data_IF_893713970273
#
_entry.id   IF_893713970273
#
_cell.length_a   1.000
_cell.length_b   1.000
_cell.length_c   1.000
_cell.angle_alpha   90.00
_cell.angle_beta   90.00
_cell.angle_gamma   90.00
#
_symmetry.space_group_name_H-M   'P 1'
#
loop_
_entity.id
_entity.type
_entity.pdbx_description
1 polymer ?
#
# COMPACT_ATOMS: atom_id res chain seq x y z
N UNK A 1 -18.77 26.24 6.63
CA UNK A 1 -18.75 25.33 7.41
C UNK A 1 -18.50 23.97 6.45
N UNK A 2 -17.68 23.31 6.64
CA UNK A 2 -17.49 21.52 6.15
C UNK A 2 -18.72 20.65 6.14
N UNK A 3 -19.76 20.79 4.61
CA UNK A 3 -20.68 19.70 5.17
C UNK A 3 -19.64 18.12 5.00
N UNK A 4 -19.92 17.21 6.25
CA UNK A 4 -19.38 16.01 6.47
C UNK A 4 -20.17 15.47 5.74
N UNK A 5 -19.93 14.50 4.25
CA UNK A 5 -20.46 13.87 3.92
C UNK A 5 -20.92 12.38 4.37
N UNK A 6 -21.52 11.77 5.28
CA UNK A 6 -21.88 10.61 6.32
C UNK A 6 -22.08 9.40 5.01
N UNK A 7 -22.31 9.79 3.72
CA UNK A 7 -22.36 8.73 2.70
C UNK A 7 -20.90 7.87 2.61
N UNK A 8 -19.51 8.55 2.66
CA UNK A 8 -18.02 7.79 2.35
C UNK A 8 -17.86 6.66 3.45
N UNK A 9 -18.04 7.33 4.40
CA UNK A 9 -18.01 5.87 5.74
C UNK A 9 -18.64 4.96 5.67
N UNK A 10 -20.04 5.07 5.47
CA UNK A 10 -20.40 3.86 5.22
C UNK A 10 -20.27 3.05 3.92
N UNK A 11 -19.65 3.47 2.95
CA UNK A 11 -19.14 2.37 1.64
C UNK A 11 -17.76 2.34 2.18
N UNK A 12 -17.01 2.65 3.06
CA UNK A 12 -15.39 2.29 2.86
C UNK A 12 -15.75 0.99 4.24
N UNK A 13 -16.65 0.92 5.18
CA UNK A 13 -16.83 0.37 6.01
C UNK A 13 -17.35 -0.97 5.40
N UNK A 14 -18.25 -1.19 4.50
CA UNK A 14 -18.84 -2.01 3.37
C UNK A 14 -17.60 -2.75 3.08
N UNK A 15 -16.74 -2.09 2.06
CA UNK A 15 -15.39 -2.83 1.34
C UNK A 15 -14.77 -3.49 2.36
N UNK A 16 -13.92 -3.03 3.60
CA UNK A 16 -13.62 -3.53 4.67
C UNK A 16 -14.09 -4.99 4.86
N UNK A 17 -15.12 -4.95 5.04
CA UNK A 17 -16.24 -6.29 5.85
C UNK A 17 -15.97 -7.49 4.45
N UNK A 18 -16.02 -6.77 3.10
CA UNK A 18 -16.11 -7.73 1.77
C UNK A 18 -14.49 -8.42 1.86
N UNK A 19 -13.18 -7.76 2.27
CA UNK A 19 -12.08 -8.34 1.94
C UNK A 19 -12.04 -8.81 3.50
N UNK A 20 -13.08 -9.03 4.36
CA UNK A 20 -12.54 -9.96 5.68
C UNK A 20 -12.81 -11.46 5.28
N UNK A 21 -14.23 -11.55 4.34
CA UNK A 21 -14.97 -12.68 4.12
C UNK A 21 -13.73 -13.99 3.61
N UNK A 22 -12.53 -13.75 3.49
CA UNK A 22 -11.57 -14.51 2.97
C UNK A 22 -10.68 -14.96 3.97
N UNK A 23 -10.30 -14.45 5.16
CA UNK A 23 -9.04 -14.46 5.76
C UNK A 23 -9.80 -15.03 7.23
N UNK A 24 -8.18 -15.67 8.08
CA UNK A 24 -9.26 -16.55 9.12
C UNK A 24 -8.77 -15.27 10.13
N UNK A 25 -9.92 -15.94 11.25
CA UNK A 25 -10.18 -15.48 12.54
C UNK A 25 -9.65 -14.63 13.38
N UNK A 26 -7.71 -14.89 13.38
CA UNK A 26 -7.30 -13.71 14.03
C UNK A 26 -6.96 -13.14 13.26
N UNK A 27 -7.42 -12.26 12.06
CA UNK A 27 -6.82 -11.28 10.81
C UNK A 27 -8.23 -10.43 11.36
N UNK A 28 -9.41 -11.05 11.45
CA UNK A 28 -10.42 -10.77 11.65
C UNK A 28 -10.44 -10.25 12.82
N UNK A 29 -10.53 -10.34 13.95
CA UNK A 29 -9.50 -9.32 15.43
C UNK A 29 -9.27 -8.65 15.39
N UNK A 30 -7.74 -8.43 14.80
CA UNK A 30 -6.80 -7.36 14.65
C UNK A 30 -7.39 -6.29 13.40
N UNK A 31 -8.48 -6.75 12.38
CA UNK A 31 -9.56 -5.46 11.58
C UNK A 31 -9.73 -4.97 12.29
N UNK A 32 -10.80 -5.70 13.40
CA UNK A 32 -12.19 -5.18 14.23
C UNK A 32 -11.33 -4.18 15.16
N UNK A 33 -10.17 -4.70 15.97
CA UNK A 33 -9.72 -3.58 16.91
C UNK A 33 -8.90 -2.28 16.65
N UNK A 34 -8.45 -2.87 14.61
CA UNK A 34 -7.36 -1.43 13.95
C UNK A 34 -8.21 -0.51 13.85
N UNK A 35 -9.58 -1.05 13.24
CA UNK A 35 -10.79 -0.26 12.64
C UNK A 35 -11.49 0.41 13.57
N UNK A 36 -12.00 -0.04 14.43
CA UNK A 36 -13.51 0.09 15.25
C UNK A 36 -12.50 0.46 16.82
N UNK A 37 -11.92 0.11 17.13
CA UNK A 37 -10.79 0.10 18.30
C UNK A 37 -10.61 1.78 18.86
N UNK A 38 -10.75 2.60 20.20
CA UNK A 38 -10.56 3.15 20.39
C UNK A 38 -8.77 3.74 20.37
N UNK A 39 -8.34 4.74 19.88
CA UNK A 39 -7.41 4.90 18.97
C UNK A 39 -6.61 6.06 20.13
N UNK A 40 -5.34 6.02 20.83
CA UNK A 40 -4.79 6.88 21.02
C UNK A 40 -3.31 6.81 20.97
N UNK A 41 -2.88 8.40 20.46
CA UNK A 41 -1.73 8.40 19.52
C UNK A 41 -0.16 8.54 20.92
N UNK A 42 0.46 8.28 20.60
CA UNK A 42 1.42 8.02 21.67
C UNK A 42 2.87 8.74 21.48
N UNK A 43 2.89 8.82 20.04
CA UNK A 43 4.13 9.37 19.45
C UNK A 43 4.40 9.82 17.72
N UNK A 44 5.28 10.64 17.39
CA UNK A 44 5.48 11.41 16.15
C UNK A 44 7.04 10.57 15.43
N UNK A 45 6.52 9.64 15.10
CA UNK A 45 8.02 9.25 13.38
C UNK A 45 8.40 10.95 13.15
N UNK A 46 9.66 11.04 13.72
CA UNK A 46 10.53 12.55 13.57
C UNK A 46 11.27 12.58 12.08
N UNK A 47 11.26 11.59 11.48
CA UNK A 47 11.85 11.64 10.17
C UNK A 47 10.92 11.13 8.80
N UNK A 48 9.24 11.13 8.90
CA UNK A 48 8.42 11.40 8.36
C UNK A 48 8.53 12.72 7.78
N UNK A 49 8.37 12.98 6.23
CA UNK A 49 7.65 13.78 5.70
C UNK A 49 6.13 14.49 5.25
N UNK A 50 5.30 13.65 5.98
CA UNK A 50 3.87 13.82 6.39
C UNK A 50 3.75 13.67 8.25
N UNK A 51 2.99 13.91 8.68
CA UNK A 51 2.49 13.60 10.23
C UNK A 51 2.32 12.44 10.11
N UNK A 52 3.40 11.58 10.59
CA UNK A 52 3.10 9.77 10.88
C UNK A 52 3.47 9.69 12.36
N UNK A 53 2.04 9.39 12.97
CA UNK A 53 2.15 8.99 14.39
C UNK A 53 1.87 8.00 14.84
N UNK A 54 2.47 7.37 15.61
CA UNK A 54 2.84 6.10 16.34
C UNK A 54 1.38 6.06 17.56
N UNK A 55 0.72 5.18 17.36
CA UNK A 55 -0.70 5.31 18.30
C UNK A 55 -0.86 3.74 18.50
N UNK A 56 -1.63 3.51 19.47
CA UNK A 56 -2.25 2.02 20.36
C UNK A 56 -3.98 2.51 19.86
N UNK A 57 -4.67 1.04 19.07
CA UNK A 57 -5.90 1.08 18.94
C UNK A 57 -6.52 -0.09 20.01
N UNK A 58 -7.19 0.14 20.84
CA UNK A 58 -7.75 -0.71 21.67
C UNK A 58 -9.42 -0.87 21.57
N UNK A 59 -9.85 -2.42 21.94
CA UNK A 59 -11.18 -2.70 21.95
C UNK A 59 -11.48 -3.97 22.96
N UNK A 60 -12.15 -3.99 23.42
CA UNK A 60 -12.43 -4.79 24.18
C UNK A 60 -11.10 -5.99 25.10
N UNK A 61 -10.07 -4.76 25.62
CA UNK A 61 -9.30 -5.03 26.25
C UNK A 61 -8.12 -5.84 25.58
N UNK A 62 -8.04 -5.94 23.71
CA UNK A 62 -7.13 -6.24 23.04
C UNK A 62 -6.30 -4.41 22.38
N UNK A 63 -5.15 -4.57 22.87
CA UNK A 63 -4.34 -3.79 21.81
C UNK A 63 -3.40 -4.26 20.83
N UNK A 64 -3.56 -2.84 20.11
CA UNK A 64 -2.42 -3.32 19.04
C UNK A 64 -2.05 -1.88 18.14
N UNK A 65 -0.71 -1.84 18.27
CA UNK A 65 -0.03 -0.74 18.14
C UNK A 65 -0.05 -0.55 15.86
N UNK A 66 0.10 0.36 15.94
CA UNK A 66 -0.48 1.00 14.55
C UNK A 66 0.36 2.08 14.24
N UNK A 67 0.69 2.66 13.10
CA UNK A 67 0.77 4.13 12.82
C UNK A 67 -0.75 4.74 12.05
N UNK A 68 -0.84 6.01 12.81
CA UNK A 68 -2.02 6.86 11.89
C UNK A 68 -1.16 7.40 11.36
N UNK A 69 -2.18 7.98 9.87
CA UNK A 69 -1.60 9.36 9.14
C UNK A 69 -2.88 9.59 9.13
N UNK A 70 -3.02 11.03 9.78
CA UNK A 70 -4.24 11.63 9.38
C UNK A 70 -4.17 12.73 8.00
N UNK A 71 -5.43 12.81 7.23
CA UNK A 71 -5.28 13.44 5.95
C UNK A 71 -4.75 14.81 6.29
N UNK A 72 -5.42 15.27 7.56
CA UNK A 72 -4.95 16.67 7.91
C UNK A 72 -3.54 17.36 8.52
N UNK A 73 -2.76 16.15 8.03
CA UNK A 73 -1.26 16.34 8.04
C UNK A 73 -0.17 15.64 6.90
N UNK A 74 -1.36 15.70 5.61
CA UNK A 74 -0.70 15.61 4.30
C UNK A 74 -0.25 16.58 3.88
N UNK A 75 1.18 17.15 3.34
CA UNK A 75 1.72 17.63 2.37
C UNK A 75 0.82 17.67 0.94
N UNK A 76 0.71 18.88 0.67
CA UNK A 76 0.05 18.44 -0.94
C UNK A 76 1.45 18.45 -2.12
N UNK A 77 1.21 18.03 -2.85
CA UNK A 77 2.06 17.40 -3.85
C UNK A 77 1.72 17.94 -5.00
N UNK A 78 2.41 18.35 -5.60
CA UNK A 78 2.15 18.97 -6.98
C UNK A 78 1.74 17.65 -8.02
N UNK A 79 2.76 16.82 -8.28
CA UNK A 79 2.25 15.68 -9.17
C UNK A 79 1.36 14.49 -8.56
N UNK A 80 0.33 14.68 -7.25
CA UNK A 80 -0.55 14.29 -6.79
C UNK A 80 -1.85 14.91 -6.33
N UNK A 81 -2.38 15.55 -7.34
CA UNK A 81 -3.16 17.10 -7.03
C UNK A 81 -4.64 16.90 -6.80
N UNK A 82 -4.99 15.25 -6.93
CA UNK A 82 -6.07 14.51 -6.66
C UNK A 82 -6.16 13.86 -5.73
N UNK A 83 -7.37 13.46 -4.61
CA UNK A 83 -7.53 13.03 -3.68
C UNK A 83 -6.43 13.02 -2.22
N UNK A 84 -6.11 11.96 -1.51
CA UNK A 84 -5.52 12.16 -0.34
C UNK A 84 -4.43 10.76 -0.54
N UNK A 85 -2.99 11.23 0.15
CA UNK A 85 -2.26 9.99 0.32
C UNK A 85 -3.09 8.80 1.03
N UNK A 86 -3.96 9.15 2.02
CA UNK A 86 -4.77 7.73 3.13
C UNK A 86 -5.32 6.99 2.52
N UNK A 87 -5.83 7.42 1.48
CA UNK A 87 -6.56 7.05 0.16
C UNK A 87 -5.92 6.17 -0.44
N UNK A 88 -4.41 6.07 -1.02
CA UNK A 88 -4.12 5.72 -1.92
C UNK A 88 -2.64 4.63 -0.85
N UNK A 89 -2.48 5.15 0.00
CA UNK A 89 -2.09 3.92 0.93
C UNK A 89 -3.50 2.53 1.37
N UNK A 90 -4.59 2.54 1.68
CA UNK A 90 -5.52 1.91 1.78
C UNK A 90 -5.80 1.55 0.17
N UNK A 91 -5.83 2.18 -0.67
CA UNK A 91 -5.71 1.55 -2.27
C UNK A 91 -4.92 0.53 -2.60
N UNK A 92 -3.57 0.55 -2.25
CA UNK A 92 -2.61 -0.23 -2.19
C UNK A 92 -2.65 -1.43 -0.92
N UNK A 93 -3.44 -1.75 0.13
CA UNK A 93 -3.61 -2.22 0.71
C UNK A 93 -4.90 -3.60 -0.04
N UNK A 94 -5.41 -2.87 -0.49
CA UNK A 94 -6.79 -3.77 -0.85
C UNK A 94 -6.36 -4.20 -2.49
N UNK A 95 -5.32 -3.88 -2.78
CA UNK A 95 -4.62 -4.39 -4.39
C UNK A 95 -3.94 -5.60 -3.73
N UNK A 96 -3.03 -5.58 -3.03
CA UNK A 96 -2.02 -6.22 -1.91
C UNK A 96 -2.88 -7.61 -1.76
N UNK A 97 -4.12 -7.05 -1.09
CA UNK A 97 -5.02 -8.55 -0.69
C UNK A 97 -5.93 -9.31 -1.58
N UNK A 98 -5.76 -8.26 -2.64
CA UNK A 98 -7.10 -8.67 -3.93
C UNK A 98 -6.59 -9.59 -4.46
N UNK A 99 -5.08 -9.22 -4.65
CA UNK A 99 -4.02 -10.11 -5.75
C UNK A 99 -3.49 -11.32 -4.76
N UNK A 100 -3.84 -11.69 -3.38
CA UNK A 100 -2.90 -12.39 -3.10
C UNK A 100 -1.58 -12.13 -2.61
N UNK A 101 -1.23 -11.09 -2.36
CA UNK A 101 0.11 -11.15 -2.61
C UNK A 101 0.74 -11.20 -0.95
N UNK A 102 -0.10 -10.33 -0.14
CA UNK A 102 0.59 -9.83 1.26
C UNK A 102 1.41 -8.85 2.02
N UNK A 103 1.97 -8.30 0.92
CA UNK A 103 3.02 -7.10 0.79
C UNK A 103 3.05 -6.13 1.60
N UNK A 104 1.36 -5.61 1.93
CA UNK A 104 1.36 -4.18 2.89
C UNK A 104 0.65 -4.53 4.35
N UNK A 105 1.30 -4.54 5.33
CA UNK A 105 0.41 -4.27 6.47
C UNK A 105 -1.46 -4.32 6.77
N UNK A 106 -1.73 -5.06 7.17
CA UNK A 106 -3.29 -4.80 7.63
C UNK A 106 -3.55 -2.97 7.60
N UNK A 107 -4.00 -2.31 6.91
CA UNK A 107 -4.31 -1.18 6.74
C UNK A 107 -6.10 -0.99 6.81
N UNK A 108 -5.87 0.76 7.93
CA UNK A 108 -7.92 0.86 7.58
C UNK A 108 -8.20 2.70 7.28
N UNK A 109 -8.98 2.87 6.97
CA UNK A 109 -9.38 4.42 6.75
C UNK A 109 -10.22 4.21 7.80
N UNK A 110 -10.09 5.31 8.62
CA UNK A 110 -10.48 5.43 10.10
C UNK A 110 -10.83 7.02 10.44
N UNK A 111 -11.94 7.23 11.29
CA UNK A 111 -11.33 9.19 11.88
C UNK A 111 -10.52 8.27 13.07
N UNK A 112 -10.00 9.21 13.64
CA UNK A 112 -8.69 9.05 14.84
C UNK A 112 -8.47 10.53 15.37
N UNK A 113 -7.70 10.67 16.72
CA UNK A 113 -7.95 12.18 17.39
C UNK A 113 -8.05 13.29 16.72
N UNK A 114 -7.02 13.24 15.20
CA UNK A 114 -6.73 13.89 14.59
C UNK A 114 -7.31 14.50 13.22
N UNK A 115 -8.75 13.59 13.24
CA UNK A 115 -9.54 13.65 11.89
C UNK A 115 -9.65 12.39 11.40
N UNK A 116 -9.70 12.31 10.02
CA UNK A 116 -9.63 10.84 9.11
C UNK A 116 -8.32 10.97 8.77
N UNK A 117 -8.43 9.62 8.39
CA UNK A 117 -7.20 9.13 8.01
C UNK A 117 -6.41 7.70 8.18
N UNK A 118 -5.56 7.21 7.69
CA UNK A 118 -5.41 5.54 7.24
C UNK A 118 -4.57 5.58 8.68
N UNK A 119 -5.08 3.96 9.20
CA UNK A 119 -4.15 3.43 10.14
C UNK A 119 -3.65 1.80 9.65
N UNK A 120 -2.51 1.91 10.08
CA UNK A 120 -2.25 0.97 9.69
C UNK A 120 -1.26 -0.12 10.53
N UNK A 121 -1.40 -1.33 11.10
CA UNK A 121 -0.38 -2.11 11.97
C UNK A 121 0.75 -1.52 11.70
N UNK A 122 1.59 -1.91 13.02
CA UNK A 122 3.10 -1.82 13.29
C UNK A 122 3.99 -2.74 12.80
N UNK A 123 4.43 -3.36 11.90
CA UNK A 123 5.56 -4.67 11.61
C UNK A 123 6.60 -4.49 12.33
N UNK A 124 7.10 -5.19 13.69
CA UNK A 124 8.36 -5.31 14.21
C UNK A 124 9.09 -6.02 13.18
N UNK A 125 9.97 -5.22 12.66
CA UNK A 125 10.75 -6.15 12.02
C UNK A 125 12.02 -6.80 12.96
N UNK A 126 12.82 -7.86 11.90
CA UNK A 126 13.36 -8.36 12.42
C UNK A 126 15.17 -7.51 12.22
N UNK A 127 15.74 -7.11 13.85
CA UNK A 127 16.62 -5.97 13.43
C UNK A 127 17.93 -6.60 12.93
N UNK A 128 18.19 -7.89 13.30
CA UNK A 128 19.13 -8.94 12.79
C UNK A 128 19.34 -8.89 11.37
N UNK A 129 18.50 -8.75 10.30
CA UNK A 129 18.32 -8.47 8.99
C UNK A 129 19.25 -7.01 8.50
N UNK A 130 20.67 -6.83 7.83
CA UNK A 130 20.96 -5.49 7.59
C UNK A 130 20.49 -5.21 6.06
N UNK A 131 19.06 -4.11 6.50
CA UNK A 131 18.36 -4.30 5.02
C UNK A 131 19.60 -3.23 3.65
N UNK A 132 20.62 -3.13 4.13
CA UNK A 132 21.77 -2.55 3.24
C UNK A 132 22.05 -3.41 2.24
N UNK A 133 22.35 -4.67 2.76
CA UNK A 133 22.49 -6.03 2.05
C UNK A 133 21.44 -7.04 1.56
N UNK A 134 20.12 -6.93 2.70
CA UNK A 134 19.03 -7.54 2.14
C UNK A 134 18.32 -7.30 0.89
N UNK A 135 17.72 -5.38 0.79
CA UNK A 135 17.54 -5.04 -0.55
C UNK A 135 17.63 -5.62 -1.86
N UNK A 136 19.59 -6.00 -1.82
CA UNK A 136 19.90 -6.26 -2.78
C UNK A 136 20.10 -7.97 -3.26
N UNK A 137 19.53 -8.64 -2.47
CA UNK A 137 19.42 -9.93 -2.47
C UNK A 137 18.28 -10.82 -3.64
N UNK A 138 18.11 -11.75 -4.44
CA UNK A 138 16.97 -12.54 -4.67
C UNK A 138 16.19 -12.65 -4.19
N UNK A 139 15.51 -12.36 -2.91
CA UNK A 139 14.78 -12.62 -2.24
C UNK A 139 13.24 -12.96 -2.54
N UNK A 140 12.44 -14.18 -2.82
CA UNK A 140 11.51 -14.05 -3.70
C UNK A 140 10.41 -13.26 -2.54
N UNK A 141 10.26 -12.85 -1.60
CA UNK A 141 9.42 -11.36 -1.22
C UNK A 141 9.53 -10.06 -1.64
N UNK A 142 10.60 -10.10 -2.24
CA UNK A 142 11.63 -8.62 -2.64
C UNK A 142 10.76 -8.61 -4.27
N UNK A 143 11.17 -10.04 -4.98
CA UNK A 143 10.42 -10.01 -5.61
C UNK A 143 9.26 -9.63 -5.97
N UNK A 144 8.29 -10.24 -5.28
CA UNK A 144 6.96 -9.77 -5.29
C UNK A 144 6.49 -8.46 -4.98
N UNK A 145 6.94 -7.82 -4.05
CA UNK A 145 7.29 -6.20 -3.87
C UNK A 145 7.45 -5.55 -5.44
N UNK A 146 8.96 -6.05 -6.12
CA UNK A 146 8.68 -5.13 -7.09
C UNK A 146 7.31 -5.46 -8.12
N UNK A 147 7.30 -6.73 -8.08
CA UNK A 147 5.73 -6.57 -9.52
C UNK A 147 5.18 -6.01 -8.23
N UNK A 148 4.67 -5.91 -7.31
CA UNK A 148 3.51 -5.15 -7.13
C UNK A 148 3.73 -3.68 -7.25
N UNK A 149 5.13 -3.15 -6.80
CA UNK A 149 5.46 -1.84 -6.83
C UNK A 149 4.97 -1.25 -8.23
N UNK A 150 5.59 -2.23 -9.68
CA UNK A 150 5.06 -2.13 -11.19
C UNK A 150 3.67 -1.79 -11.25
N UNK A 151 2.70 -2.69 -10.60
CA UNK A 151 1.29 -2.88 -10.60
C UNK A 151 1.07 -1.18 -10.06
N UNK A 152 1.05 -1.09 -8.94
CA UNK A 152 0.82 0.37 -8.62
C UNK A 152 1.25 1.64 -8.83
N UNK A 153 2.31 1.59 -9.55
CA UNK A 153 3.30 2.28 -10.12
C UNK A 153 3.61 3.16 -8.43
N UNK A 154 4.16 2.68 -7.99
CA UNK A 154 4.97 3.08 -6.72
C UNK A 154 6.00 3.89 -6.93
N UNK A 155 5.97 5.55 -6.44
CA UNK A 155 6.75 6.61 -7.33
C UNK A 155 8.33 6.86 -6.16
N UNK A 156 8.39 6.11 -5.45
CA UNK A 156 8.99 6.27 -3.77
C UNK A 156 9.60 5.06 -3.08
N UNK A 157 9.52 3.58 -4.07
CA UNK A 157 9.97 2.68 -3.03
C UNK A 157 11.31 2.78 -2.52
N UNK A 158 11.53 2.71 -1.32
CA UNK A 158 13.18 3.24 -0.87
C UNK A 158 13.10 1.59 0.49
N UNK A 159 14.56 2.00 0.79
CA UNK A 159 15.16 0.51 1.36
C UNK A 159 14.48 0.40 2.97
N UNK A 160 14.11 1.53 3.67
CA UNK A 160 13.89 2.12 4.37
C UNK A 160 11.94 2.20 4.75
N UNK A 161 11.87 1.37 3.41
CA UNK A 161 10.41 1.23 3.30
C UNK A 161 10.59 -0.75 3.26
N UNK A 162 11.30 -1.03 3.82
CA UNK A 162 10.96 -2.81 2.95
C UNK A 162 11.13 -3.47 4.57
N UNK A 163 10.21 -4.00 5.01
CA UNK A 163 10.02 -4.55 6.78
C UNK A 163 10.07 -5.85 6.46
N UNK A 164 10.82 -6.57 6.72
CA UNK A 164 11.21 -7.48 6.86
C UNK A 164 10.89 -8.14 8.23
N UNK A 165 10.22 -9.06 8.75
CA UNK A 165 9.68 -9.91 9.66
C UNK A 165 10.47 -11.12 9.84
N UNK A 166 11.22 -11.76 9.10
CA UNK A 166 12.28 -12.83 9.33
C UNK A 166 12.82 -13.39 7.86
N UNK A 167 13.72 -13.92 7.30
CA UNK A 167 14.55 -14.36 5.90
C UNK A 167 13.23 -14.81 4.99
N UNK A 168 12.08 -15.09 5.00
CA UNK A 168 11.09 -15.80 4.61
C UNK A 168 10.11 -14.54 4.20
N UNK A 169 9.92 -13.65 5.04
CA UNK A 169 8.56 -12.67 4.97
C UNK A 169 9.02 -11.19 5.30
N UNK A 170 8.66 -10.33 3.75
CA UNK A 170 8.95 -8.96 4.01
C UNK A 170 7.64 -8.19 3.92
N UNK A 171 7.20 -7.17 4.22
CA UNK A 171 5.85 -6.31 4.74
C UNK A 171 6.56 -5.14 3.62
N UNK A 172 5.85 -3.92 2.89
CA UNK A 172 6.21 -3.13 2.16
C UNK A 172 5.81 -1.62 2.99
N UNK A 173 5.77 -0.75 3.68
CA UNK A 173 5.22 0.28 3.80
C UNK A 173 5.18 1.79 2.95
N UNK A 174 4.61 2.32 3.19
CA UNK A 174 4.36 4.26 2.63
C UNK A 174 4.02 3.72 1.26
N UNK A 175 2.97 3.61 0.92
CA UNK A 175 2.23 3.43 -0.74
C UNK A 175 1.36 5.10 -0.72
N UNK A 176 1.84 6.29 -0.08
CA UNK A 176 0.81 7.08 -0.45
C UNK A 176 1.06 7.80 -1.78
N UNK A 177 1.93 7.73 -2.60
CA UNK A 177 2.54 8.09 -3.85
C UNK A 177 2.49 7.08 -4.82
N UNK A 178 1.44 6.52 -4.81
CA UNK A 178 0.99 5.32 -5.96
C UNK A 178 0.25 5.41 -6.95
N UNK A 179 -0.06 4.68 -7.55
CA UNK A 179 -1.43 4.90 -8.75
C UNK A 179 -1.27 6.02 -9.68
N UNK A 180 -0.58 7.10 -9.88
CA UNK A 180 -0.28 7.84 -10.80
C UNK A 180 -0.57 7.65 -12.35
N UNK A 181 -1.35 8.57 -13.14
CA UNK A 181 -1.41 8.21 -14.16
C UNK A 181 -0.54 7.83 -15.36
N UNK A 182 0.74 8.94 -15.28
CA UNK A 182 1.69 8.75 -15.79
C UNK A 182 2.96 7.61 -15.37
N UNK A 183 3.66 7.02 -15.97
CA UNK A 183 4.28 5.65 -15.72
C UNK A 183 6.06 6.47 -15.17
N UNK A 184 5.56 6.19 -13.86
CA UNK A 184 6.77 6.82 -12.74
C UNK A 184 7.06 6.06 -11.84
N UNK A 185 7.00 4.63 -11.94
CA UNK A 185 8.16 3.98 -11.28
C UNK A 185 9.46 4.54 -10.92
N UNK A 186 9.33 4.51 -9.45
CA UNK A 186 10.78 4.89 -9.33
C UNK A 186 10.94 3.85 -7.80
N UNK A 187 12.30 3.06 -7.57
CA UNK A 187 12.05 1.94 -6.67
C UNK A 187 13.58 1.60 -6.71
N UNK A 188 13.94 1.25 -5.59
CA UNK A 188 15.47 0.28 -5.47
C UNK A 188 15.27 -0.97 -6.08
N UNK A 189 13.96 -1.48 -6.18
CA UNK A 189 14.00 -3.05 -6.69
C UNK A 189 14.08 -3.77 -7.76
N UNK A 190 14.83 -2.59 -8.83
CA UNK A 190 15.04 -3.01 -9.88
C UNK A 190 15.83 -4.25 -10.45
N UNK A 191 16.51 -4.98 -9.73
CA UNK A 191 17.18 -5.65 -9.80
C UNK A 191 16.15 -7.13 -10.81
N UNK A 192 15.38 -7.52 -10.97
CA UNK A 192 14.54 -8.14 -11.92
C UNK A 192 14.35 -7.58 -13.21
N UNK A 193 14.54 -6.17 -13.20
CA UNK A 193 14.36 -5.85 -14.56
C UNK A 193 14.95 -6.52 -15.79
N UNK A 194 13.90 -6.95 -16.52
CA UNK A 194 13.92 -7.59 -18.14
C UNK A 194 13.77 -9.30 -17.91
N UNK A 195 13.75 -9.42 -16.25
CA UNK A 195 13.08 -10.86 -16.53
C UNK A 195 11.65 -11.29 -16.98
N UNK A 196 11.83 -12.51 -17.48
CA UNK A 196 10.50 -13.00 -17.00
C UNK A 196 9.96 -13.17 -16.74
N UNK A 197 8.23 -12.98 -16.39
CA UNK A 197 7.33 -13.56 -15.45
C UNK A 197 7.49 -15.22 -15.27
N UNK A 198 7.12 -15.26 -14.44
CA UNK A 198 6.55 -17.07 -14.00
C UNK A 198 5.10 -17.07 -14.44
N UNK A 199 4.88 -18.08 -14.37
CA UNK A 199 3.62 -18.77 -14.54
C UNK A 199 2.62 -17.77 -13.14
N UNK A 200 3.25 -18.00 -11.97
CA UNK A 200 2.28 -17.11 -11.04
C UNK A 200 1.82 -15.93 -11.11
N UNK A 201 3.29 -15.20 -10.95
CA UNK A 201 2.89 -13.51 -11.39
C UNK A 201 2.37 -13.35 -12.99
N UNK A 202 2.37 -14.06 -13.57
CA UNK A 202 1.55 -14.08 -15.15
C UNK A 202 -0.05 -14.37 -14.59
N UNK A 203 -0.45 -14.90 -13.84
CA UNK A 203 -1.66 -15.38 -13.23
C UNK A 203 -2.72 -14.39 -12.15
N UNK A 204 -1.12 -13.98 -11.31
CA UNK A 204 -1.84 -12.84 -10.72
C UNK A 204 -1.96 -11.38 -11.38
N UNK A 205 -1.20 -11.40 -12.58
CA UNK A 205 -1.58 -10.00 -13.27
C UNK A 205 -2.64 -10.25 -13.95
N UNK A 206 -3.20 -11.21 -14.81
CA UNK A 206 -5.00 -11.53 -14.72
C UNK A 206 -5.59 -11.72 -13.66
N UNK A 207 -5.45 -12.07 -12.72
CA UNK A 207 -6.39 -11.63 -11.47
C UNK A 207 -6.53 -10.37 -11.60
N UNK A 208 -5.56 -9.12 -11.38
CA UNK A 208 -5.84 -7.76 -11.38
C UNK A 208 -6.57 -7.36 -12.24
N UNK A 209 -5.91 -7.88 -13.97
CA UNK A 209 -7.06 -7.16 -14.87
C UNK A 209 -8.31 -7.50 -14.84
N UNK A 210 -8.59 -8.88 -14.89
CA UNK A 210 -10.16 -9.51 -13.86
C UNK A 210 -10.74 -8.40 -12.85
N UNK A 211 -9.90 -8.27 -11.87
CA UNK A 211 -10.53 -7.55 -10.96
C UNK A 211 -11.04 -6.19 -10.57
N UNK A 212 -10.01 -5.51 -12.69
CA UNK A 212 -10.36 -4.04 -12.28
C UNK A 212 -11.44 -3.54 -13.26
N UNK A 213 -12.08 -5.04 -13.98
CA UNK A 213 -13.08 -4.65 -14.67
C UNK A 213 -14.34 -5.34 -14.14
N UNK A 214 -14.34 -5.36 -12.76
CA UNK A 214 -14.77 -6.16 -11.84
C UNK A 214 -15.57 -5.63 -10.36
N UNK A 215 -15.07 -6.48 -9.08
CA UNK A 215 -15.16 -5.96 -7.77
C UNK A 215 -14.31 -5.15 -7.22
N UNK A 216 -12.89 -5.41 -7.90
CA UNK A 216 -11.39 -4.25 -7.40
C UNK A 216 -12.51 -3.12 -7.62
N UNK A 217 -12.32 -2.70 -9.06
CA UNK A 217 -12.75 -1.39 -9.23
C UNK A 217 -13.31 -0.58 -8.55
N UNK A 218 -14.64 -1.31 -8.49
CA UNK A 218 -15.67 -0.93 -7.39
C UNK A 218 -15.13 -0.41 -5.72
N UNK A 219 -13.88 -1.02 -5.20
CA UNK A 219 -13.69 -0.98 -4.11
C UNK A 219 -12.25 0.17 -4.51
N UNK A 220 -11.99 0.39 -5.21
CA UNK A 220 -11.07 1.50 -5.91
C UNK A 220 -11.42 2.71 -5.77
N UNK A 221 -13.19 2.91 -6.79
CA UNK A 221 -13.57 4.06 -6.96
C UNK A 221 -14.07 5.12 -5.70
N UNK A 222 -13.76 4.76 -4.94
CA UNK A 222 -13.88 6.09 -3.62
C UNK A 222 -12.76 6.19 -3.49
N UNK A 223 -11.92 5.76 -3.64
CA UNK A 223 -10.79 5.89 -3.23
C UNK A 223 -9.46 6.82 -4.36
N UNK A 224 -9.52 6.28 -5.64
CA UNK A 224 -8.38 7.23 -6.59
C UNK A 224 -10.05 7.32 -7.68
N UNK A 225 -9.35 8.28 -8.67
CA UNK A 225 -10.17 8.85 -9.58
C UNK A 225 -10.19 7.46 -10.96
N UNK A 226 -11.12 7.65 -11.75
CA UNK A 226 -11.35 6.96 -12.56
C UNK A 226 -9.99 6.85 -13.56
N UNK A 227 -9.36 7.74 -14.06
CA UNK A 227 -8.08 8.04 -14.86
C UNK A 227 -6.79 7.00 -13.86
N UNK A 228 -6.59 7.32 -13.12
CA UNK A 228 -5.91 6.52 -12.43
C UNK A 228 -6.08 5.01 -11.70
N UNK A 229 -7.55 4.65 -11.99
CA UNK A 229 -7.75 2.96 -11.92
C UNK A 229 -7.29 2.95 -13.56
N UNK A 230 -8.22 3.45 -14.69
CA UNK A 230 -7.74 3.26 -16.36
C UNK A 230 -6.44 3.44 -16.15
N UNK A 231 -5.49 4.03 -15.93
CA UNK A 231 -4.49 3.82 -16.08
C UNK A 231 -3.50 1.96 -15.42
N UNK A 232 -4.05 2.13 -14.16
CA UNK A 232 -3.72 1.27 -13.47
C UNK A 232 -4.02 -0.27 -14.71
N UNK A 233 -5.01 0.29 -14.82
CA UNK A 233 -6.23 -1.52 -16.15
C UNK A 233 -4.77 -1.72 -17.55
N UNK A 234 -4.49 -0.44 -17.72
CA UNK A 234 -3.65 -0.21 -18.92
C UNK A 234 -1.95 -0.36 -18.84
N UNK A 235 -1.78 -0.74 -17.23
CA UNK A 235 -0.39 -0.84 -16.92
C UNK A 235 -0.39 -2.24 -16.74
N UNK A 236 -1.26 -3.25 -16.09
CA UNK A 236 -1.11 -4.33 -15.81
C UNK A 236 -1.48 -5.35 -17.42
N UNK A 237 -2.10 -4.87 -18.20
CA UNK A 237 -2.59 -4.91 -19.41
C UNK A 237 -1.15 -5.01 -20.15
N UNK A 238 -0.56 -3.98 -20.21
CA UNK A 238 1.21 -3.87 -21.00
C UNK A 238 2.22 -4.54 -20.17
N UNK A 239 2.25 -5.02 -18.87
CA UNK A 239 3.23 -5.62 -18.40
C UNK A 239 2.79 -7.23 -18.85
N UNK A 240 1.48 -7.87 -18.96
CA UNK A 240 1.39 -8.68 -19.49
C UNK A 240 1.72 -8.88 -20.82
N UNK A 241 1.43 -7.74 -21.61
CA UNK A 241 1.85 -8.09 -22.95
C UNK A 241 3.57 -7.78 -23.51
N UNK A 242 3.76 -7.21 -22.39
CA UNK A 242 5.80 -7.34 -22.64
C UNK A 242 6.30 -9.05 -21.87
N UNK A 243 5.88 -9.41 -20.68
CA UNK A 243 5.88 -10.39 -20.40
C UNK A 243 7.03 -10.68 -19.38
N UNK A 244 7.71 -9.53 -19.04
CA UNK A 244 8.91 -9.57 -18.17
C UNK A 244 8.44 -8.07 -16.98
N UNK A 245 9.40 -7.92 -16.12
CA UNK A 245 9.18 -7.04 -15.35
C UNK A 245 9.93 -5.52 -15.87
N UNK A 246 9.08 -4.63 -15.92
CA UNK A 246 9.50 -3.04 -16.55
C UNK A 246 11.12 -3.18 -16.38
N UNK A 247 11.74 -2.00 -17.26
CA UNK A 247 12.96 -1.28 -17.52
C UNK A 247 12.55 0.53 -16.81
N UNK A 248 13.82 0.78 -15.87
CA UNK A 248 13.15 1.96 -15.85
C UNK A 248 13.12 2.83 -16.75
N UNK A 249 12.11 3.64 -16.48
CA UNK A 249 11.77 5.15 -17.60
C UNK A 249 12.61 5.95 -17.67
N UNK A 250 13.72 6.34 -18.70
CA UNK A 250 14.61 7.00 -18.86
C UNK A 250 13.89 8.45 -18.78
N UNK A 251 13.02 8.72 -18.76
CA UNK A 251 12.43 10.01 -18.35
C UNK A 251 11.85 10.50 -17.12
N UNK A 252 12.29 9.65 -16.11
CA UNK A 252 11.94 9.50 -14.28
C UNK A 252 12.51 9.42 -14.36
N UNK A 253 13.58 9.66 -12.84
CA UNK A 253 14.53 9.10 -12.04
C UNK A 253 13.98 7.86 -12.06
N UNK A 254 14.73 6.82 -11.68
CA UNK A 254 14.68 5.62 -11.62
C UNK A 254 14.39 5.10 -9.93
N UNK A 255 15.67 5.73 -9.23
CA UNK A 255 15.57 5.41 -7.76
C UNK A 255 15.41 6.80 -7.34
N UNK A 256 14.11 6.92 -5.84
CA UNK A 256 13.94 7.70 -5.15
C UNK A 256 15.32 8.10 -4.31
N UNK A 257 15.31 9.42 -3.89
CA UNK A 257 16.36 9.86 -3.49
C UNK A 257 15.72 10.82 -2.32
N UNK A 258 16.66 10.64 -0.57
CA UNK A 258 17.82 9.42 -0.85
C UNK A 258 16.70 8.21 -0.54
N UNK A 259 18.12 6.98 -1.43
CA UNK A 259 17.22 5.89 -1.73
C UNK A 259 16.93 5.21 -0.18
N UNK A 260 17.09 5.60 1.34
CA UNK A 260 17.03 4.66 2.38
C UNK A 260 16.31 5.69 2.87
#
# INVERSE_FOLDING_TARGET
>A
MPVACPAHFVQFRSIQEDICVQGQMATDAKLITLRDGALRVTGRLVDASNATLYAVSELDGHEMVCIYKPKAGERPLWDFPDGCLAHREFAAYIVSEYLGLGVVPLTVLRDGPYGQGMAQEWITIDESIDLAKFFATDHPGLRTMSLFDAIINNTDRKIGHLLPINMDNVYGCDHGVTFHVEDKLRTVLWQWSGDTFTEKEIATLEKGLKGLQGNLRTQLEPLLTTEEIDATVARIARLLDEGCFPAPNPNWPAVPWPAF
#
